data_IF_580871820230
#
_entry.id   IF_580871820230
#
_cell.length_a   1.000
_cell.length_b   1.000
_cell.length_c   1.000
_cell.angle_alpha   90.00
_cell.angle_beta   90.00
_cell.angle_gamma   90.00
#
_symmetry.space_group_name_H-M   'P 1'
#
loop_
_entity.id
_entity.type
_entity.pdbx_description
1 polymer ?
#
# COMPACT_ATOMS: atom_id res chain seq x y z
N UNK A 1 9.59 25.31 1.09
CA UNK A 1 10.27 24.61 -0.13
C UNK A 1 9.60 23.93 -0.62
N UNK A 2 8.62 23.19 -1.84
CA UNK A 2 8.13 21.91 -2.43
C UNK A 2 9.33 20.49 -2.26
N UNK A 3 8.67 19.75 -1.89
CA UNK A 3 9.63 18.36 -2.53
C UNK A 3 10.37 18.46 -3.02
N UNK A 4 9.65 19.27 -4.44
CA UNK A 4 10.74 19.27 -5.77
C UNK A 4 11.77 20.01 -5.78
N UNK A 5 12.21 21.18 -4.90
CA UNK A 5 12.73 21.84 -4.99
C UNK A 5 13.96 21.69 -4.01
N UNK A 6 13.43 20.74 -2.66
CA UNK A 6 14.33 20.12 -1.74
C UNK A 6 15.28 18.73 -2.38
N UNK A 7 14.50 18.20 -3.19
CA UNK A 7 15.13 16.82 -3.93
C UNK A 7 16.19 17.61 -4.77
N UNK A 8 15.83 18.67 -5.99
CA UNK A 8 16.66 19.23 -6.41
C UNK A 8 18.04 19.88 -5.69
N UNK A 9 17.60 20.83 -4.55
CA UNK A 9 19.08 21.48 -4.32
C UNK A 9 19.72 20.12 -3.13
N UNK A 10 19.32 18.91 -3.08
CA UNK A 10 20.14 17.66 -2.28
C UNK A 10 20.56 17.11 -3.48
N UNK A 11 20.66 16.96 -4.64
CA UNK A 11 21.47 16.83 -5.85
C UNK A 11 22.48 17.72 -5.83
N UNK A 12 22.23 19.20 -6.69
CA UNK A 12 22.90 19.84 -6.00
C UNK A 12 24.45 20.10 -5.14
N UNK A 13 23.76 19.73 -4.00
CA UNK A 13 24.61 19.66 -2.93
C UNK A 13 25.39 18.37 -2.98
N UNK A 14 24.91 17.17 -3.48
CA UNK A 14 26.23 16.02 -3.46
C UNK A 14 26.86 16.58 -4.37
N UNK A 15 26.76 16.92 -6.07
CA UNK A 15 27.72 17.43 -6.84
C UNK A 15 28.84 18.10 -6.41
N UNK A 16 27.97 18.93 -5.48
CA UNK A 16 29.15 20.18 -4.50
C UNK A 16 30.11 19.29 -3.81
N UNK A 17 29.71 18.94 -3.03
CA UNK A 17 30.32 18.32 -1.98
C UNK A 17 31.39 17.15 -2.39
N UNK A 18 31.12 15.94 -4.04
CA UNK A 18 31.94 15.12 -4.32
C UNK A 18 31.23 14.80 -6.32
N UNK A 19 32.24 15.66 -6.70
CA UNK A 19 31.67 15.93 -7.94
C UNK A 19 32.01 14.00 -8.59
N UNK A 20 31.45 13.44 -9.26
CA UNK A 20 31.53 12.40 -10.00
C UNK A 20 30.49 11.13 -9.17
N UNK A 21 29.93 11.60 -7.86
CA UNK A 21 28.73 10.84 -7.44
C UNK A 21 28.03 10.89 -8.01
N UNK A 22 27.35 9.84 -8.22
CA UNK A 22 25.72 9.58 -8.50
C UNK A 22 25.00 9.38 -7.24
N UNK A 23 23.40 10.25 -7.44
CA UNK A 23 22.44 11.02 -6.42
C UNK A 23 21.87 10.42 -7.25
N UNK A 24 20.24 9.83 -6.05
CA UNK A 24 18.93 9.71 -5.94
C UNK A 24 18.21 9.99 -5.11
N UNK A 25 17.43 11.34 -4.90
CA UNK A 25 16.46 11.50 -3.95
C UNK A 25 15.11 11.69 -4.16
N UNK A 26 14.14 10.97 -3.06
CA UNK A 26 12.91 11.19 -2.96
C UNK A 26 12.39 11.92 -1.51
N UNK A 27 11.41 12.73 -1.86
CA UNK A 27 11.09 13.79 -0.77
C UNK A 27 9.62 13.43 -0.58
N UNK A 28 9.19 13.54 0.06
CA UNK A 28 7.44 13.13 0.88
C UNK A 28 7.62 13.92 1.51
N UNK A 29 6.01 15.14 1.18
CA UNK A 29 5.41 15.45 2.48
C UNK A 29 3.91 14.62 2.85
N UNK A 30 3.91 14.04 4.09
CA UNK A 30 2.33 13.52 4.31
C UNK A 30 2.04 14.54 5.27
N UNK A 31 0.37 14.61 5.29
CA UNK A 31 -0.35 15.05 6.18
C UNK A 31 -0.96 14.23 6.17
N UNK A 32 -1.43 13.43 7.24
CA UNK A 32 -2.07 12.75 7.79
C UNK A 32 -3.44 13.20 9.11
N UNK A 33 -4.67 12.82 8.66
CA UNK A 33 -5.32 13.54 10.04
C UNK A 33 -6.41 11.95 10.18
N UNK A 34 -6.64 12.40 11.41
CA UNK A 34 -7.64 11.05 12.04
C UNK A 34 -8.47 11.66 13.35
N UNK A 35 -9.73 10.81 13.14
CA UNK A 35 -10.84 11.01 14.04
C UNK A 35 -11.25 9.56 14.71
N UNK A 36 -10.77 9.01 16.04
CA UNK A 36 -11.11 7.89 16.34
C UNK A 36 -12.04 8.04 17.30
N UNK A 37 -13.04 6.91 17.38
CA UNK A 37 -14.10 6.85 18.20
C UNK A 37 -13.96 5.20 18.95
N UNK A 38 -14.75 5.68 19.59
CA UNK A 38 -15.21 3.86 20.64
C UNK A 38 -16.16 4.63 21.72
N UNK A 39 -16.91 3.42 22.13
CA UNK A 39 -17.96 3.20 22.57
C UNK A 39 -18.97 4.27 22.15
N UNK A 40 -19.09 4.43 20.80
CA UNK A 40 -20.29 5.82 19.93
C UNK A 40 -19.36 7.37 20.41
N UNK A 41 -18.66 7.37 20.92
CA UNK A 41 -18.01 8.73 21.32
C UNK A 41 -16.49 9.15 20.10
N UNK A 42 -16.57 10.25 20.05
CA UNK A 42 -15.24 11.06 19.20
C UNK A 42 -14.31 11.08 20.33
N UNK A 43 -13.06 10.32 20.97
CA UNK A 43 -12.64 10.57 21.82
C UNK A 43 -11.05 10.91 21.74
N UNK A 44 -10.53 11.00 20.16
CA UNK A 44 -9.12 11.49 19.59
C UNK A 44 -9.42 12.19 18.28
N UNK A 45 -8.77 13.17 18.00
CA UNK A 45 -8.65 14.19 16.63
C UNK A 45 -7.12 14.16 16.56
N UNK A 46 -6.18 13.77 15.41
CA UNK A 46 -5.25 13.96 15.37
C UNK A 46 -5.03 14.95 14.30
N UNK A 47 -3.69 15.34 13.91
CA UNK A 47 -3.11 15.66 12.69
C UNK A 47 -2.09 15.78 12.40
N UNK A 48 -0.83 15.05 11.70
CA UNK A 48 0.62 14.95 12.09
C UNK A 48 0.78 15.40 10.58
N UNK A 49 2.00 16.36 10.49
CA UNK A 49 2.96 16.42 8.91
C UNK A 49 3.82 16.10 9.37
N UNK A 50 4.74 15.18 8.22
CA UNK A 50 6.19 14.74 7.94
C UNK A 50 6.65 14.93 6.56
N UNK A 51 7.65 15.71 6.66
CA UNK A 51 8.82 15.64 5.63
C UNK A 51 9.44 14.39 5.65
N UNK A 52 10.17 13.75 4.76
CA UNK A 52 11.04 13.00 4.48
C UNK A 52 11.81 13.10 3.75
N UNK A 53 13.03 12.85 3.59
CA UNK A 53 14.35 13.03 2.30
C UNK A 53 14.91 11.92 2.52
N UNK A 54 14.95 11.36 1.03
CA UNK A 54 15.60 9.66 1.31
C UNK A 54 17.05 9.95 0.10
N UNK A 55 17.70 10.07 0.34
CA UNK A 55 18.91 10.18 -0.60
C UNK A 55 19.58 9.03 -0.61
N UNK A 56 20.31 8.57 -1.78
CA UNK A 56 21.21 7.38 -2.36
C UNK A 56 21.71 8.16 -2.99
N UNK A 57 23.59 7.17 -2.20
CA UNK A 57 24.52 8.11 -3.44
C UNK A 57 25.27 6.79 -3.58
N UNK A 58 26.11 6.79 -5.25
CA UNK A 58 26.84 5.74 -5.88
C UNK A 58 28.39 6.64 -5.52
N UNK A 59 29.22 6.39 -5.24
CA UNK A 59 30.62 6.76 -5.65
C UNK A 59 31.68 5.69 -5.25
N UNK A 60 32.78 5.75 -6.51
CA UNK A 60 33.81 5.45 -6.12
C UNK A 60 33.38 3.61 -5.93
N UNK A 61 32.38 3.38 -6.82
CA UNK A 61 31.87 1.61 -6.77
C UNK A 61 31.19 1.42 -4.94
N UNK A 62 30.81 2.32 -4.80
CA UNK A 62 30.46 1.92 -3.24
C UNK A 62 28.73 2.84 -3.23
N UNK A 63 27.54 1.92 -2.75
CA UNK A 63 26.52 2.58 -2.44
C UNK A 63 25.80 2.83 -1.23
N UNK A 64 25.40 3.93 -0.70
CA UNK A 64 24.88 4.13 0.56
C UNK A 64 23.65 4.55 0.23
N UNK A 65 22.50 4.82 1.20
CA UNK A 65 21.53 5.32 1.76
C UNK A 65 21.04 6.14 2.65
N UNK A 66 20.76 7.26 3.09
CA UNK A 66 20.17 7.50 4.65
C UNK A 66 18.87 8.35 4.26
N UNK A 67 18.24 8.69 5.19
CA UNK A 67 16.74 9.39 5.66
C UNK A 67 17.01 10.05 6.51
N UNK A 68 16.64 11.40 6.37
CA UNK A 68 16.06 12.61 7.44
C UNK A 68 14.99 13.30 7.34
N UNK A 69 14.20 14.03 8.42
CA UNK A 69 12.84 14.88 8.25
C UNK A 69 13.27 15.78 8.42
N UNK A 70 14.90 16.76 8.49
CA UNK A 70 15.06 17.75 8.59
C UNK A 70 14.67 18.77 7.16
N UNK A 71 14.30 19.72 6.56
CA UNK A 71 14.37 20.58 5.27
C UNK A 71 14.90 21.79 5.21
N UNK A 72 15.70 22.09 6.50
CA UNK A 72 16.64 23.39 6.27
C UNK A 72 17.82 23.35 5.45
N UNK A 73 18.91 23.71 5.01
CA UNK A 73 19.86 23.41 4.48
C UNK A 73 20.67 23.25 5.32
N UNK A 74 20.89 23.89 6.14
CA UNK A 74 22.39 22.64 7.43
C UNK A 74 21.90 21.18 7.49
N UNK A 75 20.55 21.00 7.90
CA UNK A 75 19.90 19.58 7.78
C UNK A 75 19.97 18.39 6.51
N UNK A 76 20.00 19.61 5.00
CA UNK A 76 20.45 18.50 4.05
C UNK A 76 21.40 18.50 4.12
N UNK A 77 22.48 19.33 4.05
CA UNK A 77 24.23 19.35 4.17
C UNK A 77 24.45 18.01 5.20
N UNK A 78 24.15 18.43 6.38
CA UNK A 78 24.35 17.04 7.15
C UNK A 78 23.75 15.37 6.70
N UNK A 79 23.05 15.54 6.00
CA UNK A 79 22.00 14.32 5.42
C UNK A 79 23.41 13.84 4.23
N UNK A 80 23.60 14.95 2.98
CA UNK A 80 24.23 14.74 2.26
C UNK A 80 26.03 14.16 2.87
N UNK A 81 26.39 15.07 4.11
CA UNK A 81 28.13 14.79 4.58
C UNK A 81 27.99 13.52 5.08
N UNK A 82 26.84 13.11 5.80
CA UNK A 82 26.60 11.78 6.53
C UNK A 82 26.69 10.28 5.53
N UNK A 83 25.74 10.57 4.14
CA UNK A 83 25.57 9.58 3.35
C UNK A 83 27.10 9.40 2.70
N UNK A 84 27.65 10.47 2.23
CA UNK A 84 28.76 10.27 1.74
C UNK A 84 29.96 9.36 2.96
N UNK A 85 30.00 10.04 4.39
CA UNK A 85 30.70 9.30 4.79
C UNK A 85 30.41 7.98 4.88
N UNK A 86 29.06 7.78 5.18
CA UNK A 86 28.73 5.97 4.72
C UNK A 86 29.10 4.98 4.10
N UNK A 87 28.87 5.67 2.64
CA UNK A 87 29.55 5.33 1.05
C UNK A 87 30.70 4.99 1.64
N UNK A 88 31.97 5.69 1.99
CA UNK A 88 33.50 5.68 1.77
C UNK A 88 33.43 4.18 2.64
N UNK A 89 32.70 4.12 3.89
CA UNK A 89 32.78 2.80 4.55
C UNK A 89 32.12 1.63 4.25
N UNK A 90 31.30 1.42 3.50
CA UNK A 90 30.75 0.75 2.68
C UNK A 90 31.44 -0.79 1.28
N UNK A 91 31.73 -1.98 1.47
CA UNK A 91 32.26 -2.62 0.62
C UNK A 91 31.52 -1.89 -1.13
N UNK A 92 32.40 -2.76 -2.01
CA UNK A 92 31.77 -2.24 -3.74
C UNK A 92 30.76 -2.79 -3.60
N UNK A 93 29.64 -2.19 -4.45
CA UNK A 93 28.49 -2.47 -4.98
C UNK A 93 28.58 -3.06 -6.52
N UNK A 94 28.76 -3.88 -6.99
CA UNK A 94 29.01 -4.89 -7.90
C UNK A 94 27.64 -4.80 -8.86
N UNK A 95 26.47 -4.43 -7.89
CA UNK A 95 25.29 -5.02 -7.71
C UNK A 95 24.49 -3.72 -8.28
N UNK A 96 25.11 -2.82 -8.22
CA UNK A 96 24.24 -1.32 -8.96
C UNK A 96 24.16 -1.04 -10.29
N UNK A 97 22.60 -0.91 -9.88
CA UNK A 97 21.97 -0.93 -11.72
C UNK A 97 22.06 0.57 -12.17
N UNK A 98 23.03 1.47 -11.75
CA UNK A 98 23.15 2.65 -12.10
C UNK A 98 21.88 3.41 -11.88
N UNK A 99 21.69 5.13 -12.42
CA UNK A 99 20.44 5.76 -12.12
C UNK A 99 18.96 5.58 -13.09
N UNK A 100 18.38 6.06 -12.70
CA UNK A 100 17.32 5.96 -13.67
C UNK A 100 17.23 6.94 -14.66
N UNK A 101 17.16 6.58 -16.08
CA UNK A 101 17.26 7.63 -17.11
C UNK A 101 15.73 8.87 -17.05
N UNK A 102 16.14 10.18 -17.56
CA UNK A 102 15.03 10.78 -17.58
C UNK A 102 13.31 10.52 -18.17
N UNK A 103 12.40 10.46 -17.44
CA UNK A 103 11.18 9.72 -18.19
C UNK A 103 10.20 10.57 -17.54
N UNK A 104 9.21 10.97 -18.60
CA UNK A 104 7.98 11.61 -18.31
C UNK A 104 6.78 10.40 -17.13
N UNK A 105 6.23 11.21 -16.49
CA UNK A 105 5.06 10.36 -15.93
C UNK A 105 3.74 10.48 -16.26
N UNK A 106 3.29 9.44 -16.49
CA UNK A 106 1.77 8.84 -17.10
C UNK A 106 0.55 9.48 -16.73
N UNK A 107 0.28 9.24 -15.70
CA UNK A 107 -0.61 10.02 -14.75
C UNK A 107 0.48 11.16 -13.48
N UNK A 108 -0.64 12.15 -13.35
CA UNK A 108 0.00 13.33 -12.07
C UNK A 108 -0.39 12.88 -10.59
N UNK A 109 -1.18 11.59 -10.84
CA UNK A 109 -1.41 10.75 -9.56
C UNK A 109 -2.94 11.24 -8.95
N UNK A 110 -4.25 10.65 -8.07
CA UNK A 110 -5.30 11.01 -7.61
C UNK A 110 -5.41 11.83 -6.98
N UNK A 111 -5.99 13.20 -7.25
CA UNK A 111 -5.37 14.23 -6.17
C UNK A 111 -7.25 14.59 -5.97
N UNK A 112 -8.01 14.56 -4.46
CA UNK A 112 -9.17 15.61 -4.58
C UNK A 112 -9.11 16.55 -3.46
N UNK A 113 -9.18 17.93 -3.98
CA UNK A 113 -8.95 19.00 -3.30
C UNK A 113 -9.37 19.42 -1.48
N UNK A 114 -10.75 18.57 -1.73
CA UNK A 114 -11.38 18.86 -0.43
C UNK A 114 -11.08 17.76 0.61
N UNK A 115 -10.67 16.74 -0.14
CA UNK A 115 -9.97 15.48 1.04
C UNK A 115 -8.45 16.27 1.59
N UNK A 116 -7.88 17.07 0.54
CA UNK A 116 -6.36 17.44 1.14
C UNK A 116 -6.43 18.76 2.40
N UNK A 117 -7.86 19.03 1.95
CA UNK A 117 -8.07 20.19 3.22
C UNK A 117 -9.27 19.64 4.22
N UNK A 118 -9.63 18.72 4.29
CA UNK A 118 -10.66 18.02 4.89
C UNK A 118 -10.33 19.05 6.52
N UNK A 119 -11.13 19.41 7.11
CA UNK A 119 -11.22 19.42 8.62
C UNK A 119 -11.52 18.32 9.49
N UNK A 120 -11.50 18.51 10.51
CA UNK A 120 -12.01 17.58 11.64
C UNK A 120 -13.30 17.13 11.34
N UNK A 121 -14.49 18.39 11.50
CA UNK A 121 -15.38 18.65 11.25
C UNK A 121 -16.10 17.69 10.22
N UNK A 122 -16.01 17.35 8.78
CA UNK A 122 -15.97 16.64 7.96
C UNK A 122 -15.86 15.14 8.26
N UNK A 123 -14.84 14.52 8.63
CA UNK A 123 -14.47 13.06 9.31
C UNK A 123 -15.43 12.41 10.37
N UNK A 124 -16.10 13.93 11.29
CA UNK A 124 -16.56 13.35 12.20
C UNK A 124 -18.19 13.54 11.75
N UNK A 125 -18.75 14.47 10.50
CA UNK A 125 -20.11 13.79 9.81
C UNK A 125 -20.16 12.39 9.50
N UNK A 126 -19.02 11.88 8.95
CA UNK A 126 -18.79 10.40 8.51
C UNK A 126 -18.71 9.54 9.17
N UNK A 127 -18.25 9.69 10.77
CA UNK A 127 -18.16 9.11 12.06
C UNK A 127 -19.70 8.65 12.45
N UNK A 128 -20.25 10.05 12.43
CA UNK A 128 -21.87 10.33 13.05
C UNK A 128 -22.76 9.51 12.16
N UNK A 129 -22.65 9.48 10.74
CA UNK A 129 -23.40 8.68 10.40
C UNK A 129 -23.41 7.10 9.93
N UNK A 130 -22.36 6.86 10.42
CA UNK A 130 -22.09 5.29 10.78
C UNK A 130 -22.37 4.61 11.93
N UNK A 131 -22.39 5.67 13.18
CA UNK A 131 -22.62 5.41 14.81
C UNK A 131 -24.27 5.62 14.57
N UNK A 132 -24.96 6.50 13.85
CA UNK A 132 -26.83 6.44 13.45
C UNK A 132 -26.88 5.57 12.85
N UNK A 133 -26.23 5.13 12.10
CA UNK A 133 -27.14 3.65 11.26
C UNK A 133 -26.84 2.63 12.07
N UNK A 134 -25.39 2.45 12.62
CA UNK A 134 -25.65 1.48 13.71
C UNK A 134 -27.02 1.12 14.57
N UNK A 135 -27.98 2.12 15.00
CA UNK A 135 -28.62 2.16 15.13
C UNK A 135 -29.11 1.72 17.01
N UNK A 136 -27.87 2.24 17.15
CA UNK A 136 -27.72 1.85 19.22
C UNK A 136 -26.71 1.03 19.90
N UNK A 137 -26.19 0.53 18.38
CA UNK A 137 -24.87 -0.49 18.87
C UNK A 137 -23.63 0.46 19.16
N UNK A 138 -22.62 -0.23 20.67
CA UNK A 138 -22.03 0.31 20.54
C UNK A 138 -20.72 0.37 19.45
N UNK A 139 -20.15 1.29 18.77
CA UNK A 139 -19.35 1.57 17.90
C UNK A 139 -17.55 1.79 18.41
N UNK A 140 -16.57 1.43 17.80
CA UNK A 140 -15.53 1.73 17.61
C UNK A 140 -14.85 1.77 16.07
N UNK A 141 -13.58 2.90 15.95
CA UNK A 141 -13.35 2.68 14.81
C UNK A 141 -12.58 4.15 14.16
N UNK A 142 -12.43 4.35 13.45
CA UNK A 142 -11.54 5.77 12.99
C UNK A 142 -11.83 6.32 11.36
N UNK A 143 -12.08 7.16 11.32
CA UNK A 143 -11.81 7.91 10.01
C UNK A 143 -10.56 8.43 9.90
N UNK A 144 -10.38 8.45 8.54
CA UNK A 144 -9.17 9.12 8.09
C UNK A 144 -8.83 10.08 6.96
N UNK A 145 -8.08 11.29 6.89
CA UNK A 145 -7.62 11.50 5.30
C UNK A 145 -6.14 11.62 5.12
N UNK A 146 -5.44 11.28 4.24
CA UNK A 146 -4.53 11.46 3.78
C UNK A 146 -4.03 11.94 2.54
N UNK A 147 -3.05 13.54 2.93
CA UNK A 147 -2.43 13.50 1.26
C UNK A 147 -0.69 13.57 1.77
N UNK A 148 -0.40 12.94 0.38
CA UNK A 148 0.70 13.00 0.15
C UNK A 148 1.24 13.84 -0.94
N UNK A 149 2.30 14.43 -0.94
CA UNK A 149 3.27 15.54 -2.28
C UNK A 149 4.69 15.09 -2.38
N UNK A 150 4.64 14.16 -3.65
CA UNK A 150 6.22 13.46 -3.42
C UNK A 150 6.76 14.21 -4.69
N UNK A 151 8.52 13.93 -4.51
CA UNK A 151 9.06 14.37 -5.61
C UNK A 151 10.22 13.30 -5.44
N UNK A 152 11.17 13.11 -6.46
CA UNK A 152 12.26 12.42 -7.24
C UNK A 152 12.83 13.11 -8.29
N UNK A 153 14.26 13.58 -7.95
CA UNK A 153 15.52 13.80 -8.20
C UNK A 153 16.93 12.77 -8.88
N UNK A 154 17.60 12.88 -9.60
CA UNK A 154 18.68 12.02 -9.69
C UNK A 154 19.85 13.16 -10.43
N UNK A 155 20.93 12.35 -10.17
CA UNK A 155 21.99 13.61 -11.44
C UNK A 155 21.99 13.13 -12.25
N UNK A 156 21.72 11.98 -12.94
CA UNK A 156 20.99 12.21 -14.52
C UNK A 156 20.23 12.50 -15.36
N UNK A 157 19.58 13.49 -14.61
CA UNK A 157 18.41 14.56 -14.59
C UNK A 157 16.76 13.72 -14.87
N UNK A 158 16.82 12.19 -13.86
CA UNK A 158 15.46 11.90 -14.09
C UNK A 158 15.28 12.95 -12.65
N UNK A 159 13.66 13.88 -13.13
CA UNK A 159 12.96 14.49 -12.27
C UNK A 159 11.80 14.29 -12.27
N UNK A 160 10.54 13.59 -11.22
CA UNK A 160 9.76 13.89 -11.45
C UNK A 160 8.70 13.73 -10.04
N UNK A 161 7.57 14.94 -10.19
CA UNK A 161 6.60 14.96 -8.96
C UNK A 161 5.34 14.59 -9.00
N UNK A 162 4.13 14.49 -7.66
CA UNK A 162 3.16 13.92 -8.19
C UNK A 162 2.73 14.47 -6.48
N UNK A 163 1.12 13.76 -6.54
CA UNK A 163 0.71 14.59 -5.01
C UNK A 163 -0.60 13.59 -5.62
N UNK A 164 -1.10 12.73 -4.17
CA UNK A 164 -1.97 12.10 -4.38
C UNK A 164 -3.08 12.16 -2.83
N UNK A 165 -4.02 11.96 -2.83
CA UNK A 165 -4.95 11.61 -1.42
C UNK A 165 -5.58 10.56 -1.23
N UNK A 166 -6.02 10.15 -0.40
CA UNK A 166 -6.65 8.97 0.40
C UNK A 166 -7.38 9.42 1.70
N UNK A 167 -8.54 8.69 1.57
CA UNK A 167 -10.11 8.74 2.54
C UNK A 167 -10.09 7.46 3.32
N UNK A 168 -9.90 7.34 4.23
CA UNK A 168 -10.76 5.72 4.86
C UNK A 168 -11.57 5.43 5.82
N UNK A 169 -12.28 5.20 5.98
CA UNK A 169 -13.21 4.96 7.38
C UNK A 169 -12.97 2.81 7.63
N UNK A 170 -12.69 2.78 8.45
CA UNK A 170 -12.76 1.61 9.13
C UNK A 170 -13.28 0.91 10.68
N UNK A 171 -14.81 0.67 10.84
CA UNK A 171 -15.42 0.65 11.78
C UNK A 171 -15.89 -0.56 12.10
N UNK A 172 -16.07 -0.67 13.48
CA UNK A 172 -17.01 -2.01 14.29
C UNK A 172 -18.31 -1.64 14.51
N UNK A 173 -19.00 -2.85 14.55
CA UNK A 173 -20.47 -2.33 15.71
C UNK A 173 -20.40 -3.85 16.58
N UNK A 174 -20.89 -3.14 17.69
CA UNK A 174 -20.99 -4.62 18.90
C UNK A 174 -22.20 -4.97 19.56
N UNK A 175 -22.58 -5.96 19.42
CA UNK A 175 -23.77 -6.23 20.08
C UNK A 175 -22.76 -6.94 21.72
N UNK A 176 -23.81 -7.87 22.60
CA UNK A 176 -23.20 -8.24 23.45
C UNK A 176 -22.37 -9.25 23.59
N UNK A 177 -22.33 -10.27 22.25
CA UNK A 177 -22.20 -11.40 21.98
C UNK A 177 -21.54 -11.90 20.68
N UNK A 178 -21.49 -10.47 19.61
CA UNK A 178 -21.01 -10.17 18.32
C UNK A 178 -20.48 -9.27 17.90
N UNK A 179 -19.50 -8.98 16.99
CA UNK A 179 -19.68 -7.46 16.49
C UNK A 179 -19.36 -8.09 14.60
N UNK A 180 -19.61 -7.13 14.25
CA UNK A 180 -19.46 -6.78 13.15
C UNK A 180 -18.77 -5.74 12.38
N UNK A 181 -17.91 -5.52 11.17
CA UNK A 181 -16.98 -4.79 10.64
C UNK A 181 -17.48 -4.24 9.35
N UNK A 182 -16.94 -3.15 9.17
CA UNK A 182 -17.42 -2.70 7.67
C UNK A 182 -16.18 -1.56 6.99
N UNK A 183 -15.77 -1.65 6.41
CA UNK A 183 -14.43 -0.61 5.63
C UNK A 183 -14.63 -0.25 4.20
N UNK A 184 -14.32 1.28 4.19
CA UNK A 184 -14.19 1.48 2.42
C UNK A 184 -13.04 2.46 2.70
N UNK A 185 -12.42 2.50 1.35
CA UNK A 185 -11.06 3.55 1.37
C UNK A 185 -11.18 3.75 -0.39
N UNK A 186 -10.79 5.36 -0.59
CA UNK A 186 -10.95 6.07 -1.91
C UNK A 186 -10.07 7.07 -1.73
N UNK A 187 -10.07 7.91 -2.99
CA UNK A 187 -9.25 9.20 -2.81
C UNK A 187 -10.10 10.41 -2.07
N UNK A 188 -11.44 10.24 -2.17
CA UNK A 188 -12.09 11.55 -1.37
C UNK A 188 -13.00 11.48 -0.62
N UNK A 189 -13.28 11.57 0.42
CA UNK A 189 -13.88 11.94 1.77
C UNK A 189 -14.89 11.81 1.53
N UNK A 190 -15.87 12.16 0.59
CA UNK A 190 -17.30 12.25 -0.01
C UNK A 190 -17.73 11.33 -0.66
N UNK A 191 -16.41 10.53 -1.08
CA UNK A 191 -17.09 9.01 -1.48
C UNK A 191 -17.47 7.77 -0.37
N UNK A 192 -17.07 8.33 1.04
CA UNK A 192 -17.43 7.10 2.20
C UNK A 192 -18.61 7.63 2.86
N UNK A 193 -19.45 6.69 2.78
CA UNK A 193 -20.68 6.43 2.78
C UNK A 193 -20.76 6.05 4.35
N UNK A 194 -20.42 6.72 5.22
CA UNK A 194 -20.73 6.61 6.54
C UNK A 194 -22.05 5.70 7.24
N UNK A 195 -23.45 5.80 6.51
CA UNK A 195 -24.29 5.42 6.89
C UNK A 195 -24.07 4.13 6.39
N UNK A 196 -24.10 3.68 5.22
CA UNK A 196 -24.08 2.60 4.25
C UNK A 196 -23.21 1.39 5.18
N UNK A 197 -21.80 1.68 5.70
CA UNK A 197 -20.77 1.30 6.08
C UNK A 197 -21.38 0.66 8.06
N UNK A 198 -22.03 1.94 8.45
CA UNK A 198 -22.18 1.66 9.77
C UNK A 198 -23.36 0.54 9.66
N UNK A 199 -24.76 0.85 9.01
CA UNK A 199 -25.77 0.01 8.80
C UNK A 199 -25.19 -1.44 8.42
N UNK A 200 -24.45 -2.27 7.53
CA UNK A 200 -23.88 -2.98 7.33
C UNK A 200 -22.92 -3.39 8.44
N UNK A 201 -21.90 -2.85 9.38
CA UNK A 201 -21.51 -3.23 10.32
C UNK A 201 -22.39 -3.76 11.33
N UNK A 202 -23.50 -3.12 11.45
CA UNK A 202 -24.37 -3.45 12.66
C UNK A 202 -25.40 -4.67 11.89
N UNK A 203 -25.69 -4.63 10.46
CA UNK A 203 -26.35 -5.88 10.31
C UNK A 203 -25.35 -7.49 10.47
N UNK A 204 -24.06 -6.94 10.59
CA UNK A 204 -23.16 -8.24 10.79
C UNK A 204 -22.96 -8.50 12.02
N UNK A 205 -23.00 -7.96 12.64
CA UNK A 205 -22.99 -7.84 13.93
C UNK A 205 -24.46 -8.28 15.01
N UNK A 206 -25.50 -8.41 14.39
CA UNK A 206 -27.08 -8.53 14.59
C UNK A 206 -26.90 -10.05 14.24
N UNK A 207 -26.45 -10.64 13.09
CA UNK A 207 -27.02 -11.82 12.19
C UNK A 207 -25.52 -12.69 12.96
N UNK A 208 -24.68 -12.47 13.77
CA UNK A 208 -23.88 -12.86 14.48
C UNK A 208 -24.25 -13.46 15.63
N UNK A 209 -25.10 -12.85 16.41
CA UNK A 209 -25.86 -12.90 17.85
C UNK A 209 -26.10 -14.43 18.32
N UNK A 210 -26.49 -15.11 17.16
CA UNK A 210 -26.85 -16.88 17.37
C UNK A 210 -25.76 -18.00 16.77
N UNK A 211 -24.76 -18.12 17.75
CA UNK A 211 -23.51 -19.05 17.56
C UNK A 211 -23.90 -20.40 17.36
N UNK A 212 -23.04 -20.86 16.40
CA UNK A 212 -23.61 -22.21 16.19
C UNK A 212 -21.79 -22.65 16.25
N UNK A 213 -21.81 -24.07 16.76
CA UNK A 213 -20.81 -25.15 16.91
C UNK A 213 -20.58 -25.70 15.51
N UNK A 214 -19.36 -25.55 14.87
CA UNK A 214 -18.66 -26.29 12.99
C UNK A 214 -17.69 -27.00 13.82
N UNK A 215 -18.00 -28.29 13.34
CA UNK A 215 -16.99 -29.49 13.04
C UNK A 215 -15.77 -29.22 12.29
N UNK A 216 -14.32 -29.66 12.77
CA UNK A 216 -13.37 -29.47 11.69
C UNK A 216 -13.32 -30.16 10.72
N UNK A 217 -13.42 -29.25 9.25
CA UNK A 217 -13.90 -29.96 8.17
C UNK A 217 -13.27 -29.10 7.25
N UNK A 218 -13.80 -29.65 5.91
CA UNK A 218 -13.90 -28.74 4.68
C UNK A 218 -14.99 -28.33 4.33
N UNK A 219 -15.66 -26.62 4.57
CA UNK A 219 -16.50 -25.96 3.99
C UNK A 219 -16.61 -24.92 2.54
N UNK A 220 -17.34 -25.05 2.02
CA UNK A 220 -17.48 -24.41 1.17
C UNK A 220 -17.40 -22.98 1.28
N UNK A 221 -16.88 -21.94 0.90
CA UNK A 221 -16.72 -20.54 1.46
C UNK A 221 -16.81 -19.19 0.55
N UNK A 222 -17.36 -18.17 0.86
CA UNK A 222 -17.63 -16.98 -0.13
C UNK A 222 -16.80 -16.12 0.66
N UNK A 223 -16.60 -15.35 0.38
CA UNK A 223 -14.98 -14.63 0.65
C UNK A 223 -16.08 -12.79 0.13
N UNK A 224 -16.08 -12.44 1.55
CA UNK A 224 -16.28 -10.73 0.81
C UNK A 224 -14.78 -9.56 0.40
N UNK A 225 -14.58 -8.37 -0.34
CA UNK A 225 -13.54 -8.23 -0.55
C UNK A 225 -12.29 -7.90 0.26
N UNK A 226 -13.20 -7.41 1.74
CA UNK A 226 -12.17 -7.23 2.75
C UNK A 226 -11.27 -8.42 3.18
N UNK A 227 -12.47 -10.08 3.38
CA UNK A 227 -11.17 -11.26 3.25
C UNK A 227 -10.27 -11.44 2.23
N UNK A 228 -10.72 -11.28 1.27
CA UNK A 228 -10.38 -11.19 -0.11
C UNK A 228 -9.05 -10.23 -0.32
N UNK A 229 -8.94 -9.22 -0.12
CA UNK A 229 -7.82 -8.08 0.16
C UNK A 229 -6.96 -8.63 0.97
N UNK A 230 -7.17 -9.27 2.65
CA UNK A 230 -6.13 -9.41 3.04
C UNK A 230 -5.46 -11.08 2.75
N UNK A 231 -6.07 -11.66 2.08
CA UNK A 231 -5.08 -13.41 1.33
C UNK A 231 -4.51 -12.49 0.14
N UNK A 232 -4.67 -11.73 -0.43
CA UNK A 232 -4.56 -11.05 -1.57
C UNK A 232 -2.83 -10.14 -1.17
N UNK A 233 -2.99 -9.28 -0.55
CA UNK A 233 -1.91 -8.87 0.60
C UNK A 233 -0.74 -9.66 1.08
N UNK A 234 -1.24 -11.19 1.52
CA UNK A 234 -0.68 -11.82 2.05
C UNK A 234 0.52 -12.71 0.72
N UNK A 235 -0.08 -12.84 -0.43
CA UNK A 235 0.67 -13.50 -1.62
C UNK A 235 1.45 -12.75 -1.80
N UNK A 236 1.28 -11.15 -2.04
CA UNK A 236 1.93 -10.23 -2.42
C UNK A 236 3.33 -10.18 -2.01
N UNK A 237 3.04 -9.88 -0.37
CA UNK A 237 4.04 -9.72 0.34
C UNK A 237 4.89 -11.22 0.29
N UNK A 238 4.38 -12.43 0.39
CA UNK A 238 5.04 -14.11 0.32
C UNK A 238 5.46 -14.12 -1.07
N UNK A 239 5.43 -13.93 -2.02
CA UNK A 239 5.66 -14.40 -3.64
C UNK A 239 5.69 -14.19 -4.56
N UNK A 240 4.67 -12.80 -5.12
CA UNK A 240 4.65 -11.84 -6.04
C UNK A 240 5.72 -10.32 -5.99
N UNK A 241 7.33 -11.05 -6.18
CA UNK A 241 8.10 -10.34 -6.12
C UNK A 241 9.81 -10.64 -6.71
N UNK A 242 10.44 -9.93 -7.60
CA UNK A 242 11.48 -10.64 -8.47
C UNK A 242 12.19 -11.19 -7.83
N UNK A 243 12.65 -10.57 -6.77
CA UNK A 243 13.56 -11.12 -5.81
C UNK A 243 13.53 -12.16 -4.90
N UNK A 244 12.28 -12.23 -4.71
CA UNK A 244 12.00 -13.50 -4.28
C UNK A 244 11.95 -15.10 -5.18
N UNK A 245 11.10 -14.85 -6.26
CA UNK A 245 11.79 -15.60 -7.87
C UNK A 245 13.09 -15.53 -8.05
N UNK A 246 13.78 -15.00 -8.39
CA UNK A 246 15.21 -14.78 -8.01
C UNK A 246 16.21 -16.19 -7.10
N UNK A 247 15.73 -15.56 -6.26
CA UNK A 247 16.29 -16.75 -4.71
C UNK A 247 15.84 -17.69 -4.65
N UNK A 248 14.29 -18.26 -5.49
CA UNK A 248 13.96 -19.39 -5.59
C UNK A 248 13.47 -19.40 -4.02
N UNK A 249 12.96 -18.25 -2.87
CA UNK A 249 11.42 -17.79 -2.28
C UNK A 249 10.25 -18.05 -2.16
N UNK A 250 9.88 -17.57 -3.55
CA UNK A 250 8.98 -17.57 -4.11
C UNK A 250 8.06 -18.71 -4.73
N UNK A 251 6.94 -18.82 -4.31
CA UNK A 251 5.92 -19.17 -4.91
C UNK A 251 5.07 -19.59 -6.52
N UNK A 252 5.33 -18.13 -6.74
CA UNK A 252 5.27 -17.55 -7.99
C UNK A 252 6.35 -18.89 -9.09
N UNK A 253 5.34 -18.76 -10.41
CA UNK A 253 5.89 -19.73 -11.55
C UNK A 253 5.28 -18.86 -12.17
N UNK A 254 6.34 -18.22 -13.47
CA UNK A 254 6.20 -17.54 -14.63
C UNK A 254 5.66 -18.15 -15.19
N UNK A 255 4.22 -17.46 -16.42
CA UNK A 255 3.82 -18.30 -17.48
C UNK A 255 3.08 -19.89 -16.73
N UNK A 256 3.29 -20.15 -15.28
CA UNK A 256 2.43 -21.08 -14.79
C UNK A 256 0.89 -21.08 -14.69
N UNK A 257 0.20 -21.56 -14.72
CA UNK A 257 -1.07 -21.56 -14.49
C UNK A 257 -1.14 -22.02 -13.12
N UNK A 258 -1.32 -21.13 -12.36
CA UNK A 258 -1.17 -21.67 -10.54
C UNK A 258 -2.96 -21.51 -9.66
N UNK A 259 -3.15 -20.30 -10.61
CA UNK A 259 -4.59 -19.65 -9.70
C UNK A 259 -5.84 -20.34 -10.90
N UNK A 260 -6.95 -20.32 -10.34
CA UNK A 260 -8.49 -20.25 -11.16
C UNK A 260 -8.51 -19.39 -12.15
N UNK A 261 -9.17 -20.08 -13.73
CA UNK A 261 -9.13 -18.51 -14.78
C UNK A 261 -9.71 -17.59 -14.43
N UNK A 262 -10.79 -17.69 -13.23
CA UNK A 262 -11.27 -16.21 -13.02
C UNK A 262 -10.87 -15.12 -12.38
N UNK A 263 -9.55 -15.42 -11.92
CA UNK A 263 -8.53 -14.70 -11.36
C UNK A 263 -7.06 -14.00 -12.27
N UNK A 264 -7.97 -12.89 -11.97
CA UNK A 264 -7.00 -11.60 -12.29
C UNK A 264 -6.30 -10.62 -11.76
N UNK A 265 -4.84 -10.50 -11.66
CA UNK A 265 -4.45 -9.55 -10.97
C UNK A 265 -3.25 -8.59 -11.41
N UNK A 266 -3.78 -7.18 -11.36
CA UNK A 266 -3.19 -6.30 -11.55
C UNK A 266 -2.21 -5.30 -10.71
N UNK A 267 -1.19 -4.37 -10.67
CA UNK A 267 -1.12 -3.49 -10.61
C UNK A 267 -1.22 -2.47 -10.60
N UNK A 268 -1.88 -1.03 -10.46
CA UNK A 268 -2.00 -0.39 -11.46
C UNK A 268 -2.41 1.47 -11.03
N UNK A 269 -1.24 2.26 -10.82
CA UNK A 269 -0.75 3.46 -10.71
C UNK A 269 -1.42 5.00 -11.28
N UNK A 270 -2.34 4.11 -12.90
CA UNK A 270 -2.94 4.93 -13.71
C UNK A 270 -4.26 4.86 -13.41
N UNK A 271 -4.70 3.72 -13.05
CA UNK A 271 -6.67 3.72 -12.51
C UNK A 271 -7.07 4.87 -11.74
N UNK A 272 -7.97 5.22 -12.00
CA UNK A 272 -8.74 7.16 -11.22
C UNK A 272 -8.85 6.51 -9.81
N UNK A 273 -9.10 5.33 -9.27
CA UNK A 273 -9.04 5.12 -7.69
C UNK A 273 -7.68 4.17 -7.27
N UNK A 274 -6.58 4.58 -8.09
CA UNK A 274 -5.33 4.57 -6.69
C UNK A 274 -5.23 5.67 -5.78
N UNK A 275 -4.26 5.27 -5.15
CA UNK A 275 -4.10 5.96 -4.12
C UNK A 275 -2.42 6.21 -4.13
N UNK A 276 -1.65 5.30 -4.67
CA UNK A 276 -0.46 5.26 -4.77
C UNK A 276 0.27 6.57 -5.73
N UNK A 277 1.51 6.58 -5.16
CA UNK A 277 2.06 7.30 -6.34
C UNK A 277 2.68 7.07 -7.77
N UNK A 278 2.12 7.83 -8.99
CA UNK A 278 2.23 7.17 -9.75
C UNK A 278 3.73 7.40 -10.43
N UNK A 279 4.82 7.13 -9.56
CA UNK A 279 6.36 6.99 -9.72
C UNK A 279 6.51 5.90 -8.42
N UNK A 280 8.02 5.12 -8.64
CA UNK A 280 8.21 4.65 -7.84
C UNK A 280 9.55 5.07 -6.76
N UNK A 281 10.12 4.51 -5.65
CA UNK A 281 10.91 4.95 -5.04
C UNK A 281 12.54 5.36 -5.82
N UNK A 282 12.63 5.02 -7.24
CA UNK A 282 14.04 4.87 -8.05
C UNK A 282 13.43 5.90 -9.01
N UNK A 283 12.18 6.77 -8.71
CA UNK A 283 12.03 7.67 -9.71
C UNK A 283 10.87 7.26 -10.96
N UNK A 284 10.82 5.91 -11.53
CA UNK A 284 10.57 5.25 -12.55
C UNK A 284 9.05 5.12 -12.43
N UNK A 285 8.64 6.41 -13.89
CA UNK A 285 7.00 5.78 -13.92
C UNK A 285 6.28 4.79 -14.04
N UNK A 286 5.23 4.48 -12.83
CA UNK A 286 4.49 3.63 -12.68
C UNK A 286 3.61 3.02 -14.29
N UNK A 287 3.10 1.57 -14.71
CA UNK A 287 2.81 1.05 -15.64
C UNK A 287 1.83 0.26 -14.86
N UNK A 288 0.93 -0.16 -15.63
CA UNK A 288 -0.20 -1.14 -15.29
C UNK A 288 0.72 -2.44 -15.71
N UNK A 289 0.98 -3.07 -14.41
CA UNK A 289 1.80 -4.72 -14.19
C UNK A 289 0.69 -5.95 -14.07
N UNK A 290 0.31 -6.89 -15.32
CA UNK A 290 -0.03 -7.81 -14.93
C UNK A 290 0.82 -8.69 -14.19
N UNK A 291 0.51 -8.99 -12.75
CA UNK A 291 0.85 -10.06 -11.82
C UNK A 291 0.38 -11.56 -12.40
N UNK A 292 -1.22 -11.69 -12.47
CA UNK A 292 -2.09 -12.71 -12.83
C UNK A 292 -3.42 -12.43 -14.10
N UNK A 293 -3.01 -13.26 -14.87
CA UNK A 293 -3.91 -13.07 -16.63
C UNK A 293 -4.63 -14.33 -16.13
N UNK A 294 -6.35 -14.10 -16.01
CA UNK A 294 -6.76 -15.37 -15.96
C UNK A 294 -6.19 -16.96 -15.53
N UNK A 295 -5.71 -16.55 -14.46
CA UNK A 295 -4.93 -17.48 -13.54
C UNK A 295 -3.83 -17.84 -13.98
N UNK A 296 -3.09 -17.48 -15.01
CA UNK A 296 -1.89 -17.48 -15.27
C UNK A 296 -0.79 -16.47 -14.58
N UNK A 297 0.21 -16.83 -13.98
CA UNK A 297 1.20 -15.82 -13.64
C UNK A 297 1.90 -14.88 -14.52
N UNK A 298 1.38 -14.22 -15.26
CA UNK A 298 2.55 -12.98 -15.82
C UNK A 298 3.74 -12.12 -15.85
N UNK A 299 3.69 -12.08 -14.91
CA UNK A 299 4.98 -11.30 -14.44
C UNK A 299 4.82 -11.01 -12.82
N UNK A 300 5.88 -10.62 -12.18
CA UNK A 300 6.34 -10.44 -10.65
C UNK A 300 7.23 -8.62 -10.98
N UNK A 301 6.88 -8.32 -9.87
CA UNK A 301 7.93 -6.86 -9.56
C UNK A 301 9.49 -6.92 -9.21
N UNK A 302 9.82 -5.49 -10.13
CA UNK A 302 10.91 -5.67 -10.13
C UNK A 302 11.37 -4.24 -9.81
N UNK A 303 12.31 -3.53 -9.18
CA UNK A 303 13.08 -2.76 -8.98
C UNK A 303 14.41 -2.90 -10.11
N UNK A 304 14.96 -1.45 -10.13
CA UNK A 304 16.42 -1.55 -11.56
C UNK A 304 17.30 -2.59 -10.63
N UNK A 305 18.00 -2.75 -9.65
CA UNK A 305 18.46 -3.77 -9.31
C UNK A 305 18.13 -5.57 -9.78
N UNK A 306 16.85 -5.98 -9.09
CA UNK A 306 16.48 -7.11 -9.51
C UNK A 306 16.51 -6.78 -11.09
N UNK A 307 15.69 -6.36 -11.87
CA UNK A 307 15.54 -6.12 -13.15
C UNK A 307 16.43 -6.84 -13.67
N UNK A 308 17.88 -6.15 -13.48
CA UNK A 308 19.15 -6.36 -13.85
C UNK A 308 19.67 -7.22 -13.71
N UNK A 309 19.73 -8.44 -12.57
CA UNK A 309 20.25 -9.47 -11.94
C UNK A 309 19.29 -10.33 -12.80
N UNK A 310 17.91 -10.12 -13.04
CA UNK A 310 16.98 -11.51 -14.04
C UNK A 310 17.25 -10.94 -15.54
N UNK A 311 18.22 -9.87 -15.97
CA UNK A 311 18.63 -9.53 -17.26
C UNK A 311 16.97 -9.34 -17.86
N UNK A 312 16.12 -8.23 -17.31
CA UNK A 312 14.91 -8.47 -17.88
C UNK A 312 14.91 -6.16 -17.09
N UNK A 313 13.93 -5.72 -17.43
CA UNK A 313 13.57 -3.83 -16.96
C UNK A 313 12.51 -3.85 -15.76
N UNK A 314 13.05 -2.80 -15.18
CA UNK A 314 12.08 -2.23 -13.92
C UNK A 314 10.61 -2.46 -14.26
N UNK A 315 10.05 -2.91 -13.59
CA UNK A 315 8.40 -2.35 -13.50
C UNK A 315 7.80 -1.39 -12.84
N UNK A 316 8.99 -0.85 -12.50
CA UNK A 316 8.28 0.86 -11.86
C UNK A 316 8.15 0.43 -10.05
N UNK A 317 8.33 -0.50 -9.72
CA UNK A 317 7.86 -1.30 -7.73
C UNK A 317 9.11 -1.19 -6.99
N UNK A 318 10.03 -0.55 -7.10
CA UNK A 318 10.78 -0.19 -6.42
C UNK A 318 10.10 0.87 -4.79
N UNK A 319 10.75 -0.17 -3.55
CA UNK A 319 10.12 0.81 -2.33
C UNK A 319 11.60 1.08 -1.71
N UNK A 320 10.93 2.44 -0.72
CA UNK A 320 12.25 2.59 0.37
C UNK A 320 12.91 1.30 0.93
N UNK A 321 14.18 1.09 0.84
CA UNK A 321 14.61 -0.13 1.55
C UNK A 321 14.44 -1.23 0.88
N UNK A 322 13.72 -1.49 -0.41
CA UNK A 322 14.01 -2.42 -1.15
C UNK A 322 14.76 -3.61 -1.57
N UNK A 323 16.27 -2.69 -1.50
CA UNK A 323 17.29 -3.62 -1.50
C UNK A 323 17.59 -4.80 -0.38
N UNK A 324 16.75 -4.74 0.65
CA UNK A 324 16.72 -5.91 1.57
C UNK A 324 15.63 -7.33 0.90
N UNK A 325 14.50 -6.42 0.64
CA UNK A 325 13.40 -7.18 0.43
C UNK A 325 12.81 -7.93 -1.02
N UNK A 326 13.07 -6.67 -1.66
CA UNK A 326 12.53 -6.49 -3.58
C UNK A 326 11.51 -5.66 -3.29
N UNK A 327 11.44 -5.69 -4.53
CA UNK A 327 10.34 -4.72 -5.50
C UNK A 327 8.83 -5.03 -4.80
N UNK A 328 7.38 -3.88 -4.64
CA UNK A 328 6.58 -4.27 -4.14
C UNK A 328 5.59 -3.43 -5.01
N UNK A 329 4.27 -4.26 -5.49
CA UNK A 329 3.43 -3.18 -5.79
C UNK A 329 2.54 -2.50 -5.08
N UNK A 330 1.66 -1.20 -5.39
CA UNK A 330 1.29 -0.46 -4.21
C UNK A 330 -0.22 -0.32 -4.88
N UNK A 331 -0.62 -0.32 -6.00
CA UNK A 331 -2.44 -0.56 -6.37
C UNK A 331 -2.66 -1.59 -6.65
N UNK A 332 -2.30 -2.58 -6.19
CA UNK A 332 -3.12 -3.71 -6.66
C UNK A 332 -5.06 -4.14 -6.53
N UNK A 333 -5.01 -4.87 -7.78
CA UNK A 333 -6.04 -4.81 -8.32
C UNK A 333 -6.88 -6.20 -8.51
N UNK A 334 -7.78 -6.82 -7.76
CA UNK A 334 -8.30 -8.03 -8.39
C UNK A 334 -9.33 -7.55 -9.33
N UNK A 335 -9.51 -8.35 -10.77
CA UNK A 335 -10.32 -8.08 -11.61
C UNK A 335 -11.85 -8.45 -10.93
N UNK A 336 -12.88 -7.81 -11.49
CA UNK A 336 -14.19 -7.85 -11.16
C UNK A 336 -14.96 -9.30 -12.14
N UNK A 337 -15.39 -9.82 -11.16
CA UNK A 337 -16.13 -11.29 -12.11
C UNK A 337 -17.52 -10.64 -12.88
N UNK A 338 -17.82 -11.78 -13.17
CA UNK A 338 -19.18 -11.63 -14.14
C UNK A 338 -20.39 -12.41 -13.47
N UNK A 339 -20.14 -12.77 -11.79
CA UNK A 339 -21.62 -13.06 -11.23
C UNK A 339 -21.91 -12.38 -10.10
N UNK A 340 -23.71 -12.60 -10.13
CA UNK A 340 -24.42 -11.45 -9.38
C UNK A 340 -24.60 -13.00 -7.91
N UNK A 341 -24.55 -11.69 -6.57
CA UNK A 341 -24.90 -12.55 -5.65
C UNK A 341 -23.92 -14.03 -4.96
N UNK A 342 -22.84 -14.63 -4.97
CA UNK A 342 -22.23 -15.61 -4.72
C UNK A 342 -23.24 -16.62 -3.45
N UNK A 343 -23.19 -15.37 -2.86
CA UNK A 343 -23.68 -16.51 -1.55
C UNK A 343 -25.39 -17.30 -1.88
N UNK A 344 -25.89 -16.60 -2.71
CA UNK A 344 -27.14 -17.40 -3.23
C UNK A 344 -27.22 -18.71 -3.79
N UNK A 345 -25.80 -19.05 -3.87
CA UNK A 345 -25.35 -20.17 -4.85
C UNK A 345 -24.81 -21.39 -3.90
N UNK A 346 -24.80 -20.75 -2.99
CA UNK A 346 -24.42 -22.07 -1.29
C UNK A 346 -25.79 -22.30 -0.93
N UNK A 347 -25.45 -23.96 -0.62
CA UNK A 347 -26.42 -24.49 -0.08
C UNK A 347 -26.44 -24.75 1.50
N UNK A 348 -24.91 -25.06 2.02
CA UNK A 348 -24.66 -24.98 3.20
C UNK A 348 -22.80 -24.69 2.95
N UNK A 349 -22.83 -22.87 3.73
CA UNK A 349 -20.89 -22.82 3.39
C UNK A 349 -20.64 -21.93 4.70
N UNK A 350 -20.09 -21.54 4.24
CA UNK A 350 -19.62 -19.77 5.45
C UNK A 350 -19.17 -18.76 4.35
N UNK A 351 -20.31 -18.10 4.69
CA UNK A 351 -19.29 -16.50 4.54
C UNK A 351 -18.50 -15.69 5.87
N UNK A 352 -17.46 -15.39 4.59
CA UNK A 352 -16.15 -15.34 5.65
C UNK A 352 -16.06 -13.55 5.26
N UNK A 353 -15.85 -12.37 6.24
CA UNK A 353 -16.06 -11.02 5.60
C UNK A 353 -14.56 -10.49 5.93
N UNK A 354 -14.01 -11.12 7.06
CA UNK A 354 -12.83 -10.61 8.01
C UNK A 354 -12.15 -11.63 8.41
N UNK A 355 -10.70 -11.34 7.79
CA UNK A 355 -9.35 -12.34 8.90
C UNK A 355 -8.99 -11.46 9.43
N UNK A 356 -8.91 -12.60 10.85
CA UNK A 356 -7.82 -11.85 12.03
C UNK A 356 -6.24 -12.94 12.33
N UNK A 357 -5.17 -11.84 12.64
CA UNK A 357 -4.14 -12.70 12.80
C UNK A 357 -3.69 -13.79 11.55
N UNK A 358 -3.88 -13.16 10.29
CA UNK A 358 -3.72 -13.98 9.36
C UNK A 358 -2.03 -14.19 8.98
N UNK A 359 -1.94 -15.37 8.94
CA UNK A 359 0.15 -16.18 8.70
C UNK A 359 -0.04 -16.60 7.54
N UNK A 360 0.83 -16.67 7.17
CA UNK A 360 1.46 -17.85 6.21
C UNK A 360 1.99 -18.61 7.03
N UNK A 361 1.61 -20.15 7.11
CA UNK A 361 2.65 -21.21 7.50
C UNK A 361 3.41 -21.49 6.92
N UNK A 362 3.28 -21.77 5.70
CA UNK A 362 4.36 -21.95 4.17
C UNK A 362 4.19 -21.53 3.40
N UNK A 363 5.18 -19.85 2.95
CA UNK A 363 5.08 -19.33 1.77
C UNK A 363 5.17 -19.87 0.68
N UNK A 364 6.28 -21.18 0.25
CA UNK A 364 6.48 -21.33 -0.77
C UNK A 364 4.79 -22.31 -1.19
N UNK A 365 4.30 -22.84 -0.32
CA UNK A 365 2.68 -23.71 -0.80
C UNK A 365 1.24 -23.34 -0.50
N UNK A 366 1.61 -21.69 0.23
CA UNK A 366 0.53 -20.84 0.12
C UNK A 366 -0.40 -21.51 1.52
N UNK A 367 0.23 -21.35 1.99
CA UNK A 367 -0.79 -22.01 3.37
C UNK A 367 -1.03 -21.34 4.90
N UNK A 368 -1.82 -20.73 4.48
CA UNK A 368 -2.08 -19.45 5.57
C UNK A 368 -3.44 -20.31 6.80
N UNK A 369 -2.73 -19.61 7.42
CA UNK A 369 -4.18 -19.67 8.81
C UNK A 369 -4.39 -18.26 9.55
N UNK A 370 -5.89 -18.19 10.09
CA UNK A 370 -6.52 -17.27 10.22
C UNK A 370 -7.71 -17.31 11.23
N UNK A 371 -8.13 -15.98 11.89
CA UNK A 371 -9.08 -16.47 12.78
C UNK A 371 -10.42 -15.45 11.88
N UNK A 372 -11.42 -15.87 11.77
CA UNK A 372 -12.63 -15.29 11.62
C UNK A 372 -13.68 -14.67 12.60
N UNK A 373 -13.09 -13.95 13.79
CA UNK A 373 -13.27 -13.20 15.10
C UNK A 373 -14.72 -12.74 14.77
N UNK A 374 -15.06 -11.37 13.65
CA UNK A 374 -15.69 -10.81 13.84
C UNK A 374 -16.37 -10.66 12.09
N UNK A 375 -16.42 -12.23 11.59
CA UNK A 375 -16.17 -12.09 9.93
C UNK A 375 -17.26 -13.49 9.27
N UNK A 376 -17.62 -14.25 10.19
CA UNK A 376 -18.09 -15.62 9.96
C UNK A 376 -19.34 -15.92 10.03
N UNK A 377 -20.23 -16.05 8.80
CA UNK A 377 -21.76 -16.65 8.69
C UNK A 377 -21.86 -18.15 8.50
N UNK A 378 -22.98 -18.69 8.88
CA UNK A 378 -22.91 -20.23 8.38
C UNK A 378 -24.17 -19.90 7.38
#
# INVERSE_FOLDING_TARGET
MTPADIAAQVVELVAAARPGAEAAVTVSRETSALTRFAESFIHQNVADEADVVMLQVHVDGRTASAQGNGTSAEALTRLVESTLAAAALRPADSSYPGLADPATLVAAGNWDEATATTEPDARAVVVRAFVDAAAGLSCAGYCQTVRVEAAFANSAGQAVSARVTEAGLSAVARTGRSDGVARDAGIALSALDGHRLGAAAAAKARNGMEQVDLPPGRYEVVLEAGAVSDLVGGLLWQGLNGKAVAEGRSFAQVGAQQFDQAITLYDDSTDERATGLPFDAEGTPKQRLELVAAGVVTGVPHDRRTAAACGTTSTACAVPGGERWGAFPSDVRLAAGTGDDLVAGVKRGLLVTDFWYTRALDPRTLVYTGLTRNGVWL
#
